data_IF_302450198420
#
_entry.id   IF_302450198420
#
_cell.length_a   1.000
_cell.length_b   1.000
_cell.length_c   1.000
_cell.angle_alpha   90.00
_cell.angle_beta   90.00
_cell.angle_gamma   90.00
#
_symmetry.space_group_name_H-M   'P 1'
#
loop_
_entity.id
_entity.type
_entity.pdbx_description
1 polymer ?
#
# COMPACT_ATOMS: atom_id res chain seq x y z
N UNK A 1 1.32 23.80 27.45
CA UNK A 1 1.39 24.82 27.04
C UNK A 1 1.94 24.34 25.69
N UNK A 2 2.01 24.06 24.23
CA UNK A 2 2.63 22.86 23.35
C UNK A 2 3.76 22.96 22.88
N UNK A 3 4.46 23.81 23.38
CA UNK A 3 5.72 24.07 22.49
C UNK A 3 6.98 23.58 23.87
N UNK A 4 6.56 24.12 25.54
CA UNK A 4 6.75 23.84 26.45
C UNK A 4 6.86 22.26 26.93
N UNK A 5 5.56 22.08 26.73
CA UNK A 5 5.33 20.46 27.23
C UNK A 5 6.32 19.57 26.23
N UNK A 6 6.20 19.95 25.06
CA UNK A 6 7.38 19.06 24.28
C UNK A 6 8.88 19.53 24.26
N UNK A 7 9.15 20.09 24.83
CA UNK A 7 10.47 20.64 25.17
C UNK A 7 10.53 19.74 26.17
N UNK A 8 10.08 19.72 27.23
CA UNK A 8 10.17 19.15 28.26
C UNK A 8 10.43 17.46 28.56
N UNK A 9 9.20 16.88 27.29
CA UNK A 9 9.24 15.54 26.91
C UNK A 9 10.67 15.61 25.51
N UNK A 10 11.06 16.20 25.15
CA UNK A 10 11.94 15.90 24.27
C UNK A 10 13.51 15.92 25.20
N UNK A 11 13.84 16.74 26.52
CA UNK A 11 14.53 16.82 27.26
C UNK A 11 14.00 15.12 27.66
N UNK A 12 13.51 14.57 28.59
CA UNK A 12 12.86 13.60 29.25
C UNK A 12 13.49 12.64 28.26
N UNK A 13 13.10 12.51 26.71
CA UNK A 13 14.05 11.11 25.74
C UNK A 13 15.17 11.31 25.51
N UNK A 14 15.92 12.85 25.99
CA UNK A 14 17.79 12.89 25.18
C UNK A 14 17.35 13.21 24.33
N UNK A 15 16.79 13.84 23.24
CA UNK A 15 16.53 14.41 22.02
C UNK A 15 17.24 15.51 21.93
N UNK A 16 16.77 16.19 23.42
CA UNK A 16 17.48 17.52 23.75
C UNK A 16 18.36 17.42 24.77
N UNK A 17 19.43 17.65 25.02
CA UNK A 17 20.57 17.91 25.86
C UNK A 17 20.68 19.15 26.53
N UNK A 18 20.53 19.46 27.96
CA UNK A 18 21.01 20.43 28.87
C UNK A 18 22.53 20.80 29.01
N UNK A 19 23.26 21.84 28.23
CA UNK A 19 24.47 21.26 28.84
C UNK A 19 25.22 21.48 30.25
N UNK A 20 25.49 20.37 30.69
CA UNK A 20 26.43 20.50 32.22
C UNK A 20 27.06 21.98 32.14
N UNK A 21 27.77 22.31 30.97
CA UNK A 21 28.69 23.74 30.95
C UNK A 21 28.09 24.90 31.44
N UNK A 22 26.86 24.92 31.05
CA UNK A 22 25.62 26.34 31.36
C UNK A 22 24.48 25.81 31.23
N UNK A 23 24.18 25.99 32.14
CA UNK A 23 22.66 25.92 32.61
C UNK A 23 21.59 26.63 32.18
N UNK A 24 21.08 26.78 31.45
CA UNK A 24 19.79 26.91 30.45
C UNK A 24 19.96 27.12 29.01
N UNK A 25 21.06 26.15 28.09
CA UNK A 25 20.77 26.19 26.77
C UNK A 25 20.73 24.84 26.42
N UNK A 26 20.08 24.84 26.02
CA UNK A 26 18.76 23.78 25.29
C UNK A 26 20.00 23.32 23.85
N UNK A 27 20.53 22.31 24.18
CA UNK A 27 21.34 21.55 23.07
C UNK A 27 20.93 20.91 22.42
N UNK A 28 20.50 20.27 20.83
CA UNK A 28 20.51 19.73 19.85
C UNK A 28 21.52 17.95 19.98
N UNK A 29 21.12 17.35 20.64
CA UNK A 29 21.74 15.98 20.05
C UNK A 29 22.74 15.84 19.04
N UNK A 30 23.25 15.25 18.68
CA UNK A 30 24.91 15.08 17.63
C UNK A 30 24.10 14.40 16.75
N UNK A 31 23.25 13.38 16.98
CA UNK A 31 22.18 12.59 15.78
C UNK A 31 21.22 13.80 15.56
N UNK A 32 20.59 14.53 15.67
CA UNK A 32 19.17 14.95 15.50
C UNK A 32 18.50 14.77 14.25
N UNK A 33 19.56 14.83 13.40
CA UNK A 33 19.11 14.13 12.07
C UNK A 33 18.94 13.02 11.78
N UNK A 34 18.86 12.07 12.17
CA UNK A 34 18.45 10.45 12.07
C UNK A 34 16.95 10.16 12.52
N UNK A 35 16.68 9.88 11.64
CA UNK A 35 14.86 9.84 11.32
C UNK A 35 14.61 8.55 11.85
N UNK A 36 15.47 7.60 12.14
CA UNK A 36 15.55 6.18 12.93
C UNK A 36 15.78 6.31 14.47
N UNK A 37 16.90 7.18 15.14
CA UNK A 37 16.87 7.05 16.15
C UNK A 37 15.58 8.70 17.22
N UNK A 38 14.70 9.59 15.88
CA UNK A 38 14.10 10.23 16.44
C UNK A 38 12.95 9.76 16.94
N UNK A 39 12.26 8.83 15.80
CA UNK A 39 11.26 7.89 16.25
C UNK A 39 11.45 7.14 17.17
N UNK A 40 12.11 6.45 16.98
CA UNK A 40 12.42 5.16 18.61
C UNK A 40 12.65 5.76 20.10
N UNK A 41 12.79 7.70 19.62
CA UNK A 41 13.33 8.01 21.42
C UNK A 41 11.36 8.53 21.82
N UNK A 42 11.26 9.15 20.31
CA UNK A 42 9.89 9.57 20.23
C UNK A 42 8.66 8.69 21.36
N UNK A 43 8.82 7.26 20.88
CA UNK A 43 8.19 6.37 21.58
C UNK A 43 8.37 6.43 22.60
N UNK A 44 9.08 6.64 23.71
CA UNK A 44 9.10 6.75 25.17
C UNK A 44 8.54 7.91 25.87
N UNK A 45 7.94 8.81 24.97
CA UNK A 45 6.41 9.84 25.55
C UNK A 45 5.49 9.47 26.19
N UNK A 46 4.74 10.25 26.74
CA UNK A 46 3.33 10.12 27.29
C UNK A 46 2.75 9.56 25.35
N UNK A 47 1.89 8.96 25.91
CA UNK A 47 0.95 8.50 23.89
C UNK A 47 0.64 9.88 23.81
N UNK A 48 -0.47 10.83 24.38
CA UNK A 48 -0.56 12.20 24.48
C UNK A 48 0.08 13.01 23.62
N UNK A 49 1.14 13.45 24.12
CA UNK A 49 2.37 14.41 23.55
C UNK A 49 3.07 13.59 22.56
N UNK A 50 3.38 12.27 22.50
CA UNK A 50 3.69 11.54 21.33
C UNK A 50 2.91 11.99 19.96
N UNK A 51 1.01 11.99 19.94
CA UNK A 51 0.70 11.86 19.12
C UNK A 51 0.36 13.39 18.64
N UNK A 52 0.23 14.30 19.72
CA UNK A 52 0.26 15.86 19.45
C UNK A 52 1.67 16.13 18.42
N UNK A 53 2.94 15.59 18.97
CA UNK A 53 4.15 15.79 18.35
C UNK A 53 4.03 15.16 17.23
N UNK A 54 4.02 13.94 16.57
CA UNK A 54 4.13 13.03 15.16
C UNK A 54 2.88 13.52 14.24
N UNK A 55 1.65 14.57 14.92
CA UNK A 55 1.16 15.44 13.98
C UNK A 55 1.18 16.12 13.23
N UNK A 56 2.26 16.99 14.66
CA UNK A 56 2.75 18.71 14.07
C UNK A 56 3.90 18.15 13.40
N UNK A 57 4.68 16.72 13.13
CA UNK A 57 6.05 16.52 12.38
C UNK A 57 5.29 16.56 11.10
N UNK A 58 4.43 15.20 11.01
CA UNK A 58 3.63 15.33 9.74
C UNK A 58 3.00 16.08 9.11
N UNK A 59 1.96 17.31 9.88
CA UNK A 59 1.67 18.12 9.21
C UNK A 59 2.69 18.92 8.58
N UNK A 60 3.42 19.26 8.68
CA UNK A 60 5.08 20.21 8.59
C UNK A 60 5.69 19.64 7.47
N UNK A 61 5.86 18.16 7.43
CA UNK A 61 6.21 16.75 6.47
C UNK A 61 5.68 17.29 5.23
N UNK A 62 4.01 17.53 5.40
CA UNK A 62 3.12 17.11 4.34
C UNK A 62 3.71 18.52 3.72
N UNK A 63 3.56 19.77 4.49
CA UNK A 63 3.58 21.21 3.65
C UNK A 63 5.57 21.29 2.75
N UNK A 64 5.95 20.67 3.53
CA UNK A 64 7.28 21.12 3.20
C UNK A 64 7.16 20.16 1.50
N UNK A 65 6.61 18.43 1.54
CA UNK A 65 6.49 18.01 0.34
C UNK A 65 6.12 19.24 -0.50
N UNK A 66 4.61 19.57 -0.41
CA UNK A 66 3.60 20.46 -0.77
C UNK A 66 4.08 21.66 -1.67
N UNK A 67 4.96 22.13 -1.02
CA UNK A 67 5.84 23.55 -1.12
C UNK A 67 6.97 22.65 -2.47
N UNK A 68 7.55 21.73 -2.04
CA UNK A 68 8.87 20.85 -3.54
C UNK A 68 7.97 20.47 -4.51
N UNK A 69 6.49 19.92 -4.32
CA UNK A 69 5.99 19.22 -5.52
C UNK A 69 5.56 20.89 -6.88
N UNK A 70 5.44 22.30 -5.52
CA UNK A 70 5.36 23.11 -6.20
C UNK A 70 5.93 23.79 -7.13
N UNK A 71 7.26 23.96 -6.31
CA UNK A 71 8.61 24.27 -6.67
C UNK A 71 9.13 23.36 -7.88
N UNK A 72 8.89 22.40 -8.42
CA UNK A 72 9.03 21.02 -9.62
C UNK A 72 10.39 20.61 -8.36
N UNK A 73 10.63 21.00 -6.75
CA UNK A 73 11.93 19.96 -6.52
C UNK A 73 12.30 19.03 -5.74
N UNK A 74 10.27 18.40 -5.85
CA UNK A 74 10.05 17.11 -5.14
C UNK A 74 10.43 15.86 -6.16
N UNK A 75 11.51 15.22 -5.89
CA UNK A 75 11.91 13.85 -6.53
C UNK A 75 11.59 12.95 -6.06
N UNK A 76 11.06 11.99 -6.29
CA UNK A 76 10.39 10.71 -6.37
C UNK A 76 11.07 9.97 -6.14
N UNK A 77 12.67 10.23 -6.84
CA UNK A 77 13.50 8.89 -7.14
C UNK A 77 13.23 8.39 -8.47
N UNK A 78 13.84 6.98 -8.85
CA UNK A 78 13.30 6.21 -10.05
C UNK A 78 12.56 5.15 -9.37
N UNK A 79 11.22 5.51 -10.70
CA UNK A 79 9.94 4.20 -9.58
C UNK A 79 10.23 3.05 -10.75
N UNK A 80 10.49 1.98 -10.25
CA UNK A 80 10.35 0.79 -10.65
C UNK A 80 9.05 0.58 -11.60
N UNK A 81 8.59 0.23 -12.48
CA UNK A 81 6.91 -0.37 -13.17
C UNK A 81 7.32 -1.65 -13.94
N UNK A 82 6.59 -2.42 -13.15
CA UNK A 82 6.42 -4.09 -13.78
C UNK A 82 6.66 -4.70 -12.70
N UNK A 83 7.61 -4.48 -11.42
CA UNK A 83 8.19 -5.35 -10.96
C UNK A 83 7.45 -5.98 -9.81
N UNK A 84 6.49 -5.51 -9.65
CA UNK A 84 5.52 -6.43 -8.58
C UNK A 84 4.57 -7.24 -9.80
N UNK A 85 4.92 -7.53 -11.11
CA UNK A 85 3.64 -8.39 -11.81
C UNK A 85 2.62 -7.61 -11.98
N UNK A 86 2.84 -5.79 -12.68
CA UNK A 86 1.96 -5.04 -13.20
C UNK A 86 2.01 -5.30 -14.61
N UNK A 87 1.12 -5.38 -15.39
CA UNK A 87 1.23 -4.81 -16.43
C UNK A 87 0.94 -3.58 -16.76
N UNK A 88 2.36 -3.50 -17.66
CA UNK A 88 2.55 -1.79 -18.34
C UNK A 88 2.23 -1.90 -19.96
N UNK A 89 1.47 -0.92 -20.10
CA UNK A 89 1.76 -0.58 -21.33
C UNK A 89 1.92 0.98 -22.13
N UNK A 90 2.74 1.31 -22.92
CA UNK A 90 2.97 2.65 -23.15
C UNK A 90 1.78 3.15 -23.81
N UNK A 91 1.11 4.04 -23.97
CA UNK A 91 -0.03 4.71 -23.74
C UNK A 91 0.76 6.28 -25.35
N UNK A 92 1.50 6.71 -24.75
CA UNK A 92 2.32 7.69 -25.44
C UNK A 92 3.63 8.07 -25.34
N UNK A 93 4.44 8.40 -26.55
CA UNK A 93 5.73 8.83 -26.66
C UNK A 93 5.87 10.12 -27.10
N UNK A 94 6.58 11.21 -26.23
CA UNK A 94 6.43 12.72 -26.83
C UNK A 94 8.41 12.41 -27.30
N UNK A 95 8.58 12.98 -27.85
CA UNK A 95 9.99 13.54 -28.48
C UNK A 95 10.49 14.32 -28.36
N UNK A 96 11.29 14.89 -27.63
CA UNK A 96 11.47 16.57 -27.68
C UNK A 96 13.03 16.66 -27.69
N UNK A 97 13.51 17.70 -28.63
CA UNK A 97 14.93 17.62 -29.18
C UNK A 97 15.31 18.85 -28.97
N UNK A 98 16.08 19.10 -28.16
CA UNK A 98 16.90 20.34 -27.53
C UNK A 98 18.32 20.56 -27.58
N UNK A 99 18.28 21.70 -28.69
CA UNK A 99 19.69 22.05 -29.03
C UNK A 99 20.22 22.91 -27.91
N UNK A 100 21.49 22.34 -27.90
CA UNK A 100 22.33 23.31 -26.57
C UNK A 100 23.78 23.77 -27.15
N UNK A 101 24.18 24.27 -26.27
CA UNK A 101 25.36 25.03 -26.77
C UNK A 101 26.73 24.19 -27.12
N UNK A 102 26.63 22.87 -26.84
CA UNK A 102 27.44 21.92 -26.86
C UNK A 102 27.25 20.77 -27.76
N UNK A 103 26.23 20.32 -28.41
CA UNK A 103 25.45 19.51 -28.99
C UNK A 103 23.55 19.19 -29.05
N UNK A 104 23.09 18.30 -29.58
CA UNK A 104 21.89 18.11 -29.24
C UNK A 104 21.34 16.90 -28.44
N UNK A 105 20.77 17.40 -27.52
CA UNK A 105 19.82 16.38 -26.33
C UNK A 105 18.71 15.78 -26.54
N UNK A 106 18.22 14.62 -26.79
CA UNK A 106 16.89 14.10 -26.64
C UNK A 106 16.39 13.80 -25.50
N UNK A 107 14.93 14.42 -25.23
CA UNK A 107 14.19 13.80 -24.40
C UNK A 107 13.16 13.50 -24.47
N UNK A 108 12.62 12.14 -24.10
CA UNK A 108 11.20 11.90 -24.30
C UNK A 108 10.69 11.35 -23.15
N UNK A 109 9.04 11.86 -23.13
CA UNK A 109 7.89 11.85 -22.02
C UNK A 109 7.22 10.30 -22.56
N UNK A 110 7.27 9.12 -21.64
CA UNK A 110 6.18 8.52 -21.73
C UNK A 110 5.36 8.07 -21.01
N UNK A 111 4.00 8.07 -21.41
CA UNK A 111 3.01 7.96 -21.17
C UNK A 111 2.37 6.41 -20.80
N UNK A 112 2.89 5.72 -20.18
CA UNK A 112 2.31 4.37 -19.42
C UNK A 112 1.10 4.50 -18.64
N UNK A 113 0.44 3.45 -19.02
CA UNK A 113 -0.38 2.63 -17.97
C UNK A 113 -0.57 1.33 -17.59
N UNK A 114 -0.79 1.54 -16.54
CA UNK A 114 -0.26 -0.01 -15.69
C UNK A 114 -1.44 -0.17 -15.19
N UNK A 115 -1.59 -1.27 -15.25
CA UNK A 115 -3.14 -2.60 -14.92
C UNK A 115 -2.44 -3.23 -13.59
N UNK A 116 -3.01 -2.97 -12.96
CA UNK A 116 -2.72 -4.04 -11.40
C UNK A 116 -3.51 -5.27 -11.27
N UNK A 117 -4.76 -4.79 -12.17
CA UNK A 117 -5.78 -5.84 -11.86
C UNK A 117 -5.18 -7.48 -12.49
N UNK A 118 -6.23 -8.36 -12.62
CA UNK A 118 -6.11 -9.09 -12.86
C UNK A 118 -7.39 -9.89 -13.54
N UNK A 119 -7.21 -10.46 -14.51
CA UNK A 119 -8.67 -10.96 -15.37
C UNK A 119 -8.71 -12.09 -14.95
N UNK A 120 -10.16 -12.66 -15.40
CA UNK A 120 -11.00 -13.94 -15.24
C UNK A 120 -10.08 -14.88 -16.13
N UNK A 121 -9.55 -14.65 -16.92
CA UNK A 121 -9.07 -16.13 -17.87
C UNK A 121 -7.57 -16.62 -16.97
N UNK A 122 -6.79 -15.00 -16.97
CA UNK A 122 -5.36 -15.37 -15.95
C UNK A 122 -5.57 -15.95 -14.65
N UNK A 123 -7.27 -15.72 -13.92
CA UNK A 123 -7.61 -15.94 -12.45
C UNK A 123 -7.93 -17.82 -12.63
N UNK A 124 -8.53 -18.09 -13.51
CA UNK A 124 -8.73 -19.25 -14.15
C UNK A 124 -7.26 -20.59 -14.52
N UNK A 125 -6.40 -19.62 -15.28
CA UNK A 125 -5.30 -20.09 -15.42
C UNK A 125 -4.45 -20.68 -13.96
N UNK A 126 -4.81 -19.95 -12.84
CA UNK A 126 -4.11 -19.68 -11.66
C UNK A 126 -4.72 -20.83 -11.11
N UNK A 127 -6.11 -21.41 -11.11
CA UNK A 127 -6.97 -21.65 -10.96
C UNK A 127 -7.29 -23.32 -11.31
N UNK A 128 -6.79 -23.82 -12.35
CA UNK A 128 -6.34 -24.91 -12.72
C UNK A 128 -5.12 -25.29 -12.25
N UNK A 129 -4.14 -24.68 -12.12
CA UNK A 129 -2.89 -25.14 -11.28
C UNK A 129 -3.11 -25.36 -9.97
N UNK A 130 -4.00 -25.05 -9.14
CA UNK A 130 -4.52 -25.05 -7.76
C UNK A 130 -4.65 -26.60 -7.31
N UNK A 131 -4.12 -27.22 -6.19
CA UNK A 131 -4.26 -28.57 -5.89
C UNK A 131 -4.40 -28.58 -4.76
N UNK A 132 -5.09 -27.67 -3.50
CA UNK A 132 -4.99 -27.81 -1.91
C UNK A 132 -6.76 -27.47 -1.99
N UNK A 133 -6.85 -28.41 -1.40
CA UNK A 133 -8.76 -28.35 -0.58
C UNK A 133 -9.43 -27.40 -0.54
N UNK A 134 -8.54 -26.34 0.28
CA UNK A 134 -8.79 -25.04 0.58
C UNK A 134 -8.64 -23.67 -0.12
N UNK A 135 -7.85 -24.01 -1.47
CA UNK A 135 -7.62 -22.82 -2.41
C UNK A 135 -8.94 -22.62 -3.61
N UNK A 136 -8.78 -21.48 -3.84
CA UNK A 136 -10.00 -21.68 -5.02
C UNK A 136 -10.79 -19.80 -4.77
N UNK A 137 -11.46 -20.09 -4.85
CA UNK A 137 -12.52 -19.11 -5.41
C UNK A 137 -13.35 -18.66 -4.30
N UNK A 138 -13.79 -17.36 -3.85
CA UNK A 138 -14.15 -16.98 -2.61
C UNK A 138 -14.83 -15.48 -2.45
N UNK A 139 -15.98 -15.52 -2.30
CA UNK A 139 -17.31 -14.35 -2.29
C UNK A 139 -16.78 -13.96 -1.05
N UNK A 140 -17.08 -12.25 -0.58
CA UNK A 140 -17.35 -11.89 0.31
C UNK A 140 -18.89 -11.59 1.19
N UNK A 141 -18.73 -11.92 2.40
CA UNK A 141 -19.81 -12.41 3.32
C UNK A 141 -20.56 -10.67 3.59
N UNK A 142 -19.80 -10.25 3.59
CA UNK A 142 -20.04 -8.83 3.13
C UNK A 142 -20.64 -8.51 2.00
N UNK A 143 -22.27 -7.97 1.83
CA UNK A 143 -22.73 -7.40 0.41
C UNK A 143 -22.39 -5.79 0.68
N UNK A 144 -21.73 -5.01 -0.07
CA UNK A 144 -22.08 -3.74 -0.34
C UNK A 144 -22.81 -3.71 -1.59
N UNK A 145 -23.66 -2.24 -1.51
CA UNK A 145 -24.36 -1.79 -2.99
C UNK A 145 -24.49 -3.15 -3.70
N UNK A 146 -25.31 -4.20 -3.00
CA UNK A 146 -26.07 -5.03 -3.60
C UNK A 146 -24.31 -6.10 -4.23
N UNK A 147 -23.20 -5.95 -4.25
CA UNK A 147 -22.44 -6.43 -5.07
C UNK A 147 -21.18 -7.60 -3.87
N UNK A 148 -21.05 -8.34 -4.15
CA UNK A 148 -19.74 -9.11 -3.49
C UNK A 148 -18.16 -8.68 -4.08
N UNK A 149 -17.40 -9.02 -2.97
CA UNK A 149 -15.99 -9.01 -3.51
C UNK A 149 -15.73 -10.38 -3.62
N UNK A 150 -15.35 -10.80 -5.17
CA UNK A 150 -14.54 -11.58 -5.35
C UNK A 150 -13.08 -11.96 -5.20
N UNK A 151 -12.30 -12.53 -4.90
CA UNK A 151 -10.81 -13.05 -4.57
C UNK A 151 -10.87 -14.77 -4.57
N UNK A 152 -9.74 -14.85 -4.91
CA UNK A 152 -8.94 -16.05 -5.53
C UNK A 152 -7.55 -16.39 -4.29
N UNK A 153 -7.72 -17.24 -3.18
CA UNK A 153 -6.87 -17.38 -2.63
C UNK A 153 -6.01 -18.50 -2.95
N UNK A 154 -4.89 -18.47 -2.62
CA UNK A 154 -3.83 -19.25 -3.21
C UNK A 154 -3.01 -19.88 -2.27
N UNK A 155 -2.84 -21.39 -1.36
CA UNK A 155 -1.89 -21.55 -1.06
C UNK A 155 0.28 -21.54 -1.29
N UNK A 156 0.88 -20.71 -1.31
CA UNK A 156 2.23 -20.78 -1.47
C UNK A 156 2.70 -22.26 -0.90
N UNK A 157 2.53 -22.87 0.17
CA UNK A 157 3.03 -24.21 0.18
C UNK A 157 2.46 -25.40 -0.13
N UNK A 158 1.16 -25.32 -0.62
CA UNK A 158 0.50 -26.41 -1.08
C UNK A 158 1.37 -27.05 -2.40
N UNK A 159 2.21 -26.28 -2.83
CA UNK A 159 3.18 -27.28 -3.88
C UNK A 159 4.47 -27.09 -3.78
N UNK A 160 4.64 -27.72 -2.17
CA UNK A 160 5.89 -27.84 -1.78
C UNK A 160 5.97 -29.07 -1.13
N UNK A 161 4.77 -29.24 -0.13
CA UNK A 161 4.70 -30.33 0.84
C UNK A 161 3.73 -31.70 0.72
N UNK A 162 4.40 -32.17 -0.21
CA UNK A 162 3.56 -34.01 -0.86
C UNK A 162 3.83 -34.32 1.08
N UNK A 163 4.45 -34.48 1.97
CA UNK A 163 4.61 -35.17 2.72
C UNK A 163 3.99 -34.53 4.51
N UNK A 164 3.15 -34.55 4.88
CA UNK A 164 2.73 -34.45 6.02
C UNK A 164 1.62 -33.83 6.63
N UNK A 165 0.84 -34.59 7.59
CA UNK A 165 0.27 -34.45 8.10
C UNK A 165 -0.33 -33.30 9.62
N UNK A 166 -0.17 -32.46 8.96
CA UNK A 166 -0.97 -30.82 9.86
C UNK A 166 -1.71 -31.20 10.80
N UNK A 167 -1.34 -30.51 11.92
CA UNK A 167 -2.56 -30.78 12.86
C UNK A 167 -3.43 -29.82 12.52
N UNK A 168 -4.94 -29.72 12.84
CA UNK A 168 -5.64 -28.37 12.66
C UNK A 168 -5.73 -27.74 13.44
N UNK A 169 -4.58 -26.96 14.05
CA UNK A 169 -4.55 -25.83 14.54
C UNK A 169 -3.40 -25.12 13.59
N UNK A 170 -2.69 -25.72 13.04
CA UNK A 170 -1.20 -25.54 12.11
C UNK A 170 -2.09 -25.13 10.41
N UNK A 171 -3.56 -26.04 10.50
CA UNK A 171 -4.18 -25.42 9.16
C UNK A 171 -4.76 -23.95 9.28
N UNK A 172 -5.15 -23.55 10.11
CA UNK A 172 -5.69 -22.47 10.44
C UNK A 172 -5.21 -21.46 10.46
N UNK A 173 -3.74 -21.43 11.08
CA UNK A 173 -2.56 -20.52 10.47
C UNK A 173 -1.73 -20.42 9.71
N UNK A 174 -1.95 -21.52 8.41
CA UNK A 174 -1.85 -21.47 6.97
C UNK A 174 -1.84 -20.03 6.44
N UNK A 175 -1.09 -19.29 5.82
CA UNK A 175 -0.89 -18.33 5.20
C UNK A 175 -1.11 -18.63 3.42
N UNK A 176 -2.27 -17.42 3.11
CA UNK A 176 -3.02 -17.64 1.26
C UNK A 176 -2.53 -16.43 1.30
N UNK A 177 -2.10 -16.29 -0.23
CA UNK A 177 -1.65 -15.34 -1.30
C UNK A 177 -3.09 -15.16 -2.06
N UNK A 178 -3.94 -14.09 -2.21
CA UNK A 178 -4.67 -13.28 -2.59
C UNK A 178 -4.62 -12.68 -3.66
N UNK A 179 -5.41 -13.63 -4.52
CA UNK A 179 -5.23 -12.07 -5.69
C UNK A 179 -7.03 -11.35 -5.87
N UNK A 180 -7.26 -10.60 -6.53
CA UNK A 180 -8.15 -9.26 -6.25
C UNK A 180 -8.37 -9.14 -7.75
N UNK A 181 -9.69 -8.86 -8.55
CA UNK A 181 -9.63 -8.67 -9.95
C UNK A 181 -9.41 -7.36 -10.04
N UNK A 182 -9.35 -6.14 -9.23
CA UNK A 182 -8.85 -4.85 -9.32
C UNK A 182 -7.38 -4.37 -8.91
N UNK A 183 -6.97 -5.35 -8.10
CA UNK A 183 -5.40 -5.06 -7.52
C UNK A 183 -4.60 -5.94 -8.24
N UNK A 184 -4.93 -7.16 -8.41
CA UNK A 184 -4.02 -8.50 -8.73
C UNK A 184 -3.26 -9.09 -7.46
N UNK A 185 -2.37 -9.01 -7.40
CA UNK A 185 -1.22 -9.74 -6.11
C UNK A 185 -1.69 -8.72 -5.41
N UNK A 186 -2.45 -9.56 -4.00
CA UNK A 186 -2.40 -8.66 -2.47
C UNK A 186 -0.96 -8.81 -2.31
N UNK A 187 0.10 -7.80 -1.48
CA UNK A 187 1.06 -8.71 -1.01
C UNK A 187 1.57 -8.95 0.11
N UNK A 188 0.46 -8.61 1.08
CA UNK A 188 0.05 -9.07 2.36
C UNK A 188 -0.82 -10.26 2.42
N UNK A 189 -0.19 -11.24 3.04
CA UNK A 189 -0.74 -12.46 3.16
C UNK A 189 -1.98 -12.58 4.11
N UNK A 190 -3.05 -13.53 4.16
CA UNK A 190 -4.05 -13.76 5.36
C UNK A 190 -3.97 -15.36 5.65
N UNK A 191 -4.33 -14.67 6.40
CA UNK A 191 -4.51 -16.55 7.30
C UNK A 191 -6.09 -17.29 7.13
N UNK A 192 -5.83 -19.06 7.28
CA UNK A 192 -6.97 -19.04 6.97
C UNK A 192 -8.07 -18.92 7.56
N UNK A 193 -8.12 -18.84 8.69
CA UNK A 193 -9.01 -18.46 9.91
C UNK A 193 -9.62 -16.80 9.56
N UNK A 194 -9.10 -16.22 9.19
CA UNK A 194 -9.21 -14.56 8.83
C UNK A 194 -9.85 -14.87 7.45
N UNK A 195 -9.45 -15.86 6.04
CA UNK A 195 -10.47 -15.43 5.15
C UNK A 195 -11.80 -16.41 5.11
N UNK A 196 -11.87 -17.60 6.14
CA UNK A 196 -12.80 -18.11 6.43
C UNK A 196 -13.79 -16.99 7.27
N UNK A 197 -13.29 -16.15 8.28
CA UNK A 197 -14.13 -15.60 8.57
C UNK A 197 -15.03 -14.12 7.88
N UNK A 198 -14.07 -13.97 6.58
CA UNK A 198 -14.43 -12.48 6.06
C UNK A 198 -15.25 -13.69 4.78
N UNK A 199 -15.25 -14.36 4.00
CA UNK A 199 -15.65 -15.03 2.99
C UNK A 199 -15.85 -16.32 3.27
N UNK A 200 -16.53 -16.52 2.14
CA UNK A 200 -17.05 -17.93 1.68
C UNK A 200 -16.70 -18.60 0.70
N UNK A 201 -15.68 -19.99 0.57
CA UNK A 201 -15.55 -20.47 -0.47
C UNK A 201 -16.92 -20.85 -1.57
N UNK A 202 -16.43 -20.53 -2.57
CA UNK A 202 -17.59 -21.16 -3.65
C UNK A 202 -16.50 -21.97 -5.00
N UNK A 203 -17.93 -22.35 -5.83
CA UNK A 203 -17.57 -22.66 -7.35
C UNK A 203 -16.96 -21.47 -8.33
N UNK A 204 -16.08 -21.55 -9.25
CA UNK A 204 -15.89 -21.23 -10.29
C UNK A 204 -17.00 -19.77 -11.25
N UNK A 205 -17.95 -21.34 -11.46
CA UNK A 205 -19.00 -20.49 -12.18
C UNK A 205 -20.01 -19.08 -11.44
N UNK A 206 -20.08 -19.30 -10.01
CA UNK A 206 -20.59 -18.81 -8.56
C UNK A 206 -19.91 -16.98 -8.67
N UNK A 207 -18.29 -17.01 -9.24
CA UNK A 207 -17.28 -16.33 -8.43
C UNK A 207 -17.12 -15.88 -10.08
N UNK A 208 -17.55 -16.44 -11.08
CA UNK A 208 -17.38 -15.53 -12.40
C UNK A 208 -17.94 -13.96 -12.47
N UNK A 209 -19.39 -14.32 -12.68
CA UNK A 209 -20.11 -13.08 -12.90
C UNK A 209 -19.50 -11.62 -11.43
N UNK A 210 -18.72 -12.57 -10.40
CA UNK A 210 -18.80 -10.70 -9.32
C UNK A 210 -17.32 -10.61 -9.82
N UNK A 211 -16.74 -11.71 -10.10
CA UNK A 211 -15.21 -11.17 -10.67
C UNK A 211 -15.22 -10.46 -12.07
N UNK A 212 -15.57 -10.60 -12.82
CA UNK A 212 -15.52 -10.44 -14.58
C UNK A 212 -16.38 -8.80 -14.04
N UNK A 213 -17.50 -8.64 -13.06
CA UNK A 213 -18.42 -7.25 -12.88
C UNK A 213 -17.09 -6.18 -12.10
N UNK A 214 -16.16 -7.02 -11.26
CA UNK A 214 -15.38 -5.93 -10.72
C UNK A 214 -13.99 -5.54 -11.46
N UNK A 215 -13.94 -6.56 -12.25
CA UNK A 215 -12.47 -6.43 -13.00
C UNK A 215 -12.79 -4.99 -14.07
N UNK A 216 -13.90 -4.61 -14.90
CA UNK A 216 -14.52 -4.36 -15.98
C UNK A 216 -15.16 -2.64 -15.01
N UNK A 217 -15.74 -2.43 -14.09
CA UNK A 217 -15.66 -1.52 -13.32
C UNK A 217 -14.42 -0.87 -12.62
N UNK A 218 -13.75 -1.56 -12.76
CA UNK A 218 -11.93 -1.10 -12.15
C UNK A 218 -11.81 0.01 -12.64
N UNK A 219 -11.81 -0.64 -14.23
CA UNK A 219 -11.20 0.61 -15.29
C UNK A 219 -11.43 1.79 -15.22
N UNK A 220 -13.18 2.13 -15.30
CA UNK A 220 -13.81 3.06 -14.90
C UNK A 220 -13.97 4.01 -13.76
N UNK A 221 -14.20 3.33 -13.00
CA UNK A 221 -14.95 3.31 -11.30
C UNK A 221 -14.33 3.03 -10.26
N UNK A 222 -13.57 4.46 -9.39
CA UNK A 222 -12.67 4.32 -8.27
C UNK A 222 -13.37 2.79 -7.68
N UNK A 223 -13.00 2.59 -6.55
CA UNK A 223 -13.51 1.34 -5.46
C UNK A 223 -14.73 2.38 -4.49
N UNK A 224 -14.18 3.79 -4.35
CA UNK A 224 -15.48 4.32 -3.70
C UNK A 224 -16.45 4.09 -4.19
N UNK A 225 -16.83 4.38 -5.37
CA UNK A 225 -17.77 4.42 -6.11
C UNK A 225 -18.74 3.63 -6.58
N UNK A 226 -17.87 2.45 -6.60
CA UNK A 226 -18.15 1.07 -7.39
C UNK A 226 -18.84 0.81 -5.71
N UNK A 227 -18.27 0.32 -4.85
CA UNK A 227 -19.32 0.06 -3.30
C UNK A 227 -19.40 1.04 -2.34
N UNK A 228 -19.82 2.38 -2.33
CA UNK A 228 -20.63 3.16 -1.65
C UNK A 228 -21.25 4.14 -2.80
N UNK A 229 -21.11 3.70 -3.76
CA UNK A 229 -21.92 4.74 -4.61
C UNK A 229 -21.72 6.05 -5.34
N UNK A 230 -20.89 6.69 -4.17
CA UNK A 230 -20.03 8.00 -4.61
C UNK A 230 -18.65 7.75 -4.21
N UNK A 231 -18.06 8.76 -4.97
CA UNK A 231 -16.54 8.89 -4.47
C UNK A 231 -16.25 10.47 -4.36
N UNK A 232 -16.03 11.08 -3.30
CA UNK A 232 -15.92 12.75 -3.14
C UNK A 232 -14.69 12.81 -4.09
N UNK A 233 -13.99 12.26 -4.65
CA UNK A 233 -13.01 12.92 -5.73
C UNK A 233 -13.31 13.21 -6.81
N UNK A 234 -14.18 12.11 -7.46
CA UNK A 234 -15.05 11.98 -8.48
C UNK A 234 -16.27 13.42 -8.49
N UNK A 235 -16.96 13.65 -7.72
CA UNK A 235 -17.97 14.67 -6.76
C UNK A 235 -17.55 15.64 -7.88
N UNK A 236 -15.87 15.93 -7.00
CA UNK A 236 -15.11 16.97 -6.69
C UNK A 236 -14.06 17.31 -8.13
N UNK A 237 -14.18 16.58 -9.21
CA UNK A 237 -13.87 16.16 -10.50
C UNK A 237 -12.49 16.35 -10.51
N UNK A 238 -11.96 15.70 -9.48
CA UNK A 238 -10.29 15.44 -9.42
C UNK A 238 -10.15 14.12 -9.57
#
# INVERSE_FOLDING_TARGET
DFFKDIADALVGVGLITNSDSMPGILMLDKDHNNMSKFLNRILGMPVELQNRLFKYFTDTLQAIITQAKKSGRFDLGILDLGTAGENVKRVKLYTFLRKHATGSATTELHIVHVERGMGWEEAMERWAELVGAREGFYLSHQIRNGKQTAILAICPEASNNKTGKKTETAKKDQLYTIYRPNTGLQLRQETLGELEKKYKKVECADAEKHWKQQYESSETTCSHAYWRGNCKNVTLGL
#
